data_IF_381381819406
#
_entry.id   IF_381381819406
#
_cell.length_a   1.000
_cell.length_b   1.000
_cell.length_c   1.000
_cell.angle_alpha   90.00
_cell.angle_beta   90.00
_cell.angle_gamma   90.00
#
_symmetry.space_group_name_H-M   'P 1'
#
loop_
_entity.id
_entity.type
_entity.pdbx_description
1 polymer ?
#
# COMPACT_ATOMS: atom_id res chain seq x y z
N UNK A 1 -6.84 11.32 -52.13
CA UNK A 1 -6.34 11.65 -51.18
C UNK A 1 -6.70 12.35 -49.79
N UNK A 2 -6.48 11.69 -48.90
CA UNK A 2 -7.05 11.46 -48.04
C UNK A 2 -5.68 11.89 -46.69
N UNK A 3 -5.56 12.75 -46.30
CA UNK A 3 -5.01 13.79 -45.58
C UNK A 3 -4.05 12.92 -44.09
N UNK A 4 -2.69 13.08 -44.39
CA UNK A 4 -1.32 12.23 -43.79
C UNK A 4 -1.82 12.88 -42.15
N UNK A 5 -2.55 13.89 -41.88
CA UNK A 5 -3.13 14.84 -40.95
C UNK A 5 -4.58 13.99 -40.09
N UNK A 6 -4.61 12.87 -41.05
CA UNK A 6 -5.93 12.13 -39.67
C UNK A 6 -4.61 10.85 -39.34
N UNK A 7 -3.80 9.96 -39.75
CA UNK A 7 -3.32 9.38 -39.60
C UNK A 7 -2.83 9.93 -38.39
N UNK A 8 -1.92 11.20 -38.27
CA UNK A 8 -1.05 11.70 -37.11
C UNK A 8 -2.09 12.16 -35.91
N UNK A 9 -3.36 12.47 -36.41
CA UNK A 9 -4.63 12.82 -34.96
C UNK A 9 -5.41 11.30 -34.55
N UNK A 10 -4.92 10.10 -35.06
CA UNK A 10 -5.34 8.76 -34.78
C UNK A 10 -4.29 8.17 -33.84
N UNK A 11 -2.81 8.62 -33.86
CA UNK A 11 -1.84 8.06 -33.34
C UNK A 11 -1.99 9.03 -32.36
N UNK A 12 -1.94 10.24 -31.72
CA UNK A 12 -2.28 11.10 -30.88
C UNK A 12 -3.29 11.02 -30.05
N UNK A 13 -4.62 9.72 -30.28
CA UNK A 13 -5.83 9.55 -29.58
C UNK A 13 -4.96 8.51 -29.07
N UNK A 14 -3.95 7.38 -29.50
CA UNK A 14 -3.72 6.33 -28.90
C UNK A 14 -3.01 6.40 -27.48
N UNK A 15 -2.49 7.26 -27.68
CA UNK A 15 -0.99 7.74 -26.16
C UNK A 15 -1.31 8.16 -24.72
N UNK A 16 -3.23 8.46 -24.97
CA UNK A 16 -3.70 9.00 -23.72
C UNK A 16 -5.05 8.06 -22.78
N UNK A 17 -4.69 6.73 -23.09
CA UNK A 17 -5.70 6.53 -22.29
C UNK A 17 -5.42 4.59 -21.63
N UNK A 18 -4.31 4.93 -21.21
CA UNK A 18 -3.36 3.51 -20.61
C UNK A 18 -3.13 3.89 -19.03
N UNK A 19 -4.29 4.86 -18.26
CA UNK A 19 -3.54 5.15 -17.02
C UNK A 19 -4.91 4.56 -16.27
N UNK A 20 -4.97 3.63 -15.97
CA UNK A 20 -5.58 2.93 -14.89
C UNK A 20 -4.96 3.00 -14.01
N UNK A 21 -4.29 3.63 -13.21
CA UNK A 21 -4.15 3.80 -11.93
C UNK A 21 -4.36 3.19 -10.13
N UNK A 22 -5.05 1.65 -11.28
CA UNK A 22 -6.52 0.70 -10.10
C UNK A 22 -7.06 0.09 -11.28
N UNK A 23 -7.19 -1.50 -10.74
CA UNK A 23 -8.06 -2.03 -10.46
C UNK A 23 -9.45 -2.11 -11.23
N UNK A 24 -9.65 -2.38 -12.44
CA UNK A 24 -11.03 -2.43 -12.88
C UNK A 24 -12.18 -3.69 -12.36
N UNK A 25 -12.14 -3.50 -11.44
CA UNK A 25 -13.19 -4.87 -10.86
C UNK A 25 -14.27 -5.54 -11.62
N UNK A 26 -14.85 -4.64 -12.46
CA UNK A 26 -15.84 -5.32 -13.02
C UNK A 26 -15.06 -5.83 -14.26
N UNK A 27 -14.58 -5.68 -15.40
CA UNK A 27 -13.16 -6.72 -15.80
C UNK A 27 -12.95 -7.91 -15.11
N UNK A 28 -12.20 -7.80 -14.20
CA UNK A 28 -11.17 -8.62 -13.74
C UNK A 28 -11.76 -9.08 -12.70
N UNK A 29 -12.97 -9.29 -11.75
CA UNK A 29 -13.66 -10.37 -11.06
C UNK A 29 -13.98 -11.46 -11.30
N UNK A 30 -14.44 -11.99 -12.65
CA UNK A 30 -14.21 -13.07 -12.81
C UNK A 30 -13.02 -13.92 -12.82
N UNK A 31 -11.92 -13.40 -13.29
CA UNK A 31 -10.86 -14.55 -13.55
C UNK A 31 -10.14 -14.08 -12.47
N UNK A 32 -9.92 -13.24 -11.98
CA UNK A 32 -9.12 -12.91 -10.46
C UNK A 32 -9.26 -13.81 -9.08
N UNK A 33 -10.87 -13.94 -9.66
CA UNK A 33 -12.01 -14.68 -8.24
C UNK A 33 -11.21 -16.57 -8.90
N UNK A 34 -11.22 -16.96 -10.16
CA UNK A 34 -11.08 -18.27 -10.30
C UNK A 34 -9.47 -18.55 -10.20
N UNK A 35 -8.73 -17.54 -10.29
CA UNK A 35 -6.87 -17.63 -9.77
C UNK A 35 -6.75 -17.62 -7.88
N UNK A 36 -7.93 -16.65 -7.47
CA UNK A 36 -7.68 -16.65 -6.12
C UNK A 36 -8.21 -18.11 -5.26
N UNK A 37 -9.45 -18.98 -5.77
CA UNK A 37 -10.12 -19.75 -5.55
C UNK A 37 -9.19 -21.05 -5.83
N UNK A 38 -8.06 -20.78 -6.74
CA UNK A 38 -6.99 -21.96 -7.07
C UNK A 38 -6.01 -22.19 -6.54
N UNK A 39 -5.73 -20.43 -5.28
CA UNK A 39 -4.55 -20.68 -4.30
C UNK A 39 -3.70 -20.20 -4.89
N UNK A 40 -3.68 -19.70 -6.27
CA UNK A 40 -2.29 -19.29 -7.57
C UNK A 40 -2.20 -17.58 -7.29
N UNK A 41 -3.24 -17.01 -7.30
CA UNK A 41 -2.96 -15.41 -6.79
C UNK A 41 -2.85 -15.05 -5.55
N UNK A 42 -2.79 -15.66 -4.33
CA UNK A 42 -2.94 -15.32 -2.80
C UNK A 42 -1.14 -15.27 -2.48
N UNK A 43 -0.74 -14.15 -3.02
CA UNK A 43 0.48 -13.95 -3.10
C UNK A 43 0.77 -12.97 -1.73
N UNK A 44 1.81 -13.44 -0.95
CA UNK A 44 2.18 -12.69 0.14
C UNK A 44 3.69 -12.22 -0.38
N UNK A 45 3.77 -11.08 -0.86
CA UNK A 45 4.73 -10.34 -0.90
C UNK A 45 5.51 -10.29 -0.02
N UNK A 46 7.06 -10.53 0.13
CA UNK A 46 8.58 -10.30 0.88
C UNK A 46 8.93 -9.64 0.48
N UNK A 47 9.28 -7.91 0.27
CA UNK A 47 9.98 -7.12 -0.74
C UNK A 47 9.80 -6.98 -2.09
N UNK A 48 10.81 -6.96 -2.54
CA UNK A 48 10.70 -7.20 -4.40
C UNK A 48 10.75 -8.17 -4.54
N UNK A 49 10.39 -9.57 -3.89
CA UNK A 49 10.19 -10.90 -4.24
C UNK A 49 8.86 -11.45 -4.27
N UNK A 50 8.41 -11.72 -5.44
CA UNK A 50 6.89 -12.50 -5.17
C UNK A 50 7.51 -14.19 -5.94
N UNK A 51 7.56 -14.73 -5.22
CA UNK A 51 7.71 -16.30 -5.82
C UNK A 51 6.61 -17.02 -6.32
N UNK A 52 5.09 -16.38 -6.06
CA UNK A 52 4.44 -16.98 -6.57
C UNK A 52 3.51 -15.88 -7.67
N UNK A 53 3.86 -15.19 -8.53
CA UNK A 53 3.44 -14.00 -8.95
C UNK A 53 3.94 -14.61 -10.63
N UNK A 54 4.59 -15.85 -10.58
CA UNK A 54 4.81 -16.56 -12.56
C UNK A 54 3.81 -17.49 -12.18
N UNK A 55 3.31 -17.94 -11.48
CA UNK A 55 1.80 -19.09 -11.51
C UNK A 55 0.54 -18.02 -11.61
N UNK A 56 0.84 -17.09 -11.11
CA UNK A 56 -0.41 -16.22 -11.44
C UNK A 56 -0.77 -15.63 -12.29
N UNK A 57 0.68 -15.21 -13.08
CA UNK A 57 0.44 -14.64 -14.75
C UNK A 57 -0.03 -15.93 -15.57
N UNK A 58 0.36 -16.88 -15.25
CA UNK A 58 0.17 -18.13 -16.03
C UNK A 58 -1.55 -18.35 -15.92
N UNK A 59 -2.07 -17.66 -15.04
CA UNK A 59 -3.60 -18.42 -14.80
C UNK A 59 -4.48 -17.08 -15.30
N UNK A 60 -3.78 -15.89 -15.00
CA UNK A 60 -4.71 -14.58 -15.65
C UNK A 60 -4.45 -14.70 -16.90
N UNK A 61 -2.97 -15.22 -17.71
CA UNK A 61 -3.05 -15.26 -18.89
C UNK A 61 -3.03 -13.55 -19.53
N UNK A 62 -3.91 -13.69 -20.47
CA UNK A 62 -4.34 -12.61 -21.50
C UNK A 62 -4.66 -11.17 -20.78
N UNK A 63 -5.37 -11.06 -19.41
CA UNK A 63 -5.97 -10.21 -19.07
C UNK A 63 -4.86 -9.84 -17.81
N UNK A 64 -3.49 -10.44 -17.38
CA UNK A 64 -2.75 -10.24 -16.58
C UNK A 64 -1.92 -8.67 -16.95
N UNK A 65 -1.85 -7.65 -17.74
CA UNK A 65 -1.52 -6.39 -17.56
C UNK A 65 -2.86 -5.52 -17.41
N UNK A 66 -3.81 -5.85 -17.32
CA UNK A 66 -5.16 -5.42 -17.47
C UNK A 66 -5.71 -5.59 -15.70
N UNK A 67 -5.17 -6.72 -14.97
CA UNK A 67 -6.00 -6.96 -13.92
C UNK A 67 -4.51 -7.22 -12.87
N UNK A 68 -3.21 -7.05 -13.11
CA UNK A 68 -2.38 -7.53 -12.14
C UNK A 68 -2.42 -6.50 -10.90
N UNK A 69 -2.84 -4.77 -11.09
CA UNK A 69 -3.59 -4.53 -10.16
C UNK A 69 -4.49 -4.69 -8.88
N UNK A 70 -5.20 -5.93 -9.27
CA UNK A 70 -6.35 -6.48 -8.61
C UNK A 70 -5.91 -7.57 -7.68
N UNK A 71 -4.18 -8.18 -7.99
CA UNK A 71 -3.59 -9.28 -7.74
C UNK A 71 -2.51 -8.93 -6.58
N UNK A 72 -2.39 -7.69 -6.41
CA UNK A 72 -1.31 -6.95 -5.68
C UNK A 72 -2.01 -5.74 -4.94
N UNK A 73 -1.60 -5.58 -3.56
CA UNK A 73 -2.38 -4.43 -2.76
C UNK A 73 -1.05 -3.24 -2.76
N UNK A 74 0.16 -3.77 -3.13
CA UNK A 74 0.78 -3.11 -3.63
C UNK A 74 1.79 -2.86 -4.71
N UNK A 75 1.20 -2.05 -5.94
CA UNK A 75 1.73 -1.47 -6.46
C UNK A 75 1.11 -0.83 -7.63
N UNK A 76 1.54 0.90 -7.65
CA UNK A 76 1.16 1.92 -8.22
C UNK A 76 0.18 3.35 -7.05
N UNK A 77 0.86 2.99 -5.82
CA UNK A 77 0.34 4.49 -4.63
C UNK A 77 2.59 5.02 -5.50
N UNK A 78 2.82 5.94 -6.70
CA UNK A 78 3.90 6.62 -6.17
C UNK A 78 3.45 7.77 -5.16
N UNK A 79 4.91 7.54 -4.29
CA UNK A 79 5.19 8.74 -3.08
C UNK A 79 5.25 8.49 -2.16
N UNK A 80 4.72 7.58 -1.39
CA UNK A 80 6.15 8.09 0.28
C UNK A 80 6.21 6.24 0.84
N UNK A 81 6.99 6.06 0.81
CA UNK A 81 7.32 5.23 1.68
C UNK A 81 6.79 5.29 3.56
N UNK A 82 5.90 5.03 3.57
CA UNK A 82 5.56 3.99 4.71
C UNK A 82 4.30 2.67 4.11
N UNK A 83 5.17 1.40 4.38
CA UNK A 83 4.47 0.34 4.35
C UNK A 83 3.35 0.38 5.52
N UNK A 84 2.34 -0.28 5.85
CA UNK A 84 1.71 0.01 6.36
C UNK A 84 1.77 -0.16 8.06
N UNK A 85 2.45 1.11 8.88
CA UNK A 85 3.17 0.81 9.81
C UNK A 85 2.28 0.94 10.96
N UNK A 86 1.69 0.20 11.82
CA UNK A 86 -0.07 0.40 12.36
C UNK A 86 1.07 1.07 13.88
N UNK A 87 1.15 2.65 13.66
CA UNK A 87 0.89 3.85 14.91
C UNK A 87 0.08 4.15 15.37
N UNK A 88 0.63 4.11 16.66
CA UNK A 88 -0.92 4.42 17.54
C UNK A 88 -0.11 5.52 18.39
N UNK A 89 -0.85 6.71 18.79
CA UNK A 89 -0.48 7.86 19.92
C UNK A 89 -1.97 7.83 20.74
N UNK A 90 -1.36 8.01 21.91
CA UNK A 90 -2.17 8.73 23.25
C UNK A 90 -2.67 10.21 22.53
N UNK A 91 -3.53 10.42 23.47
CA UNK A 91 -4.50 11.81 23.21
C UNK A 91 -3.86 12.52 23.82
N UNK A 92 -3.76 12.04 25.63
CA UNK A 92 -3.27 13.09 26.35
C UNK A 92 -1.68 13.00 26.06
N UNK A 93 -1.01 13.99 27.09
CA UNK A 93 0.22 14.53 27.39
C UNK A 93 1.11 12.60 28.74
N UNK A 94 1.93 12.23 28.04
CA UNK A 94 2.32 11.57 29.00
C UNK A 94 3.69 11.97 29.45
N UNK A 95 4.09 11.01 30.49
CA UNK A 95 5.72 10.88 30.73
C UNK A 95 6.44 9.72 30.22
N UNK A 96 7.48 9.51 30.34
CA UNK A 96 8.43 9.14 29.16
C UNK A 96 8.29 7.64 29.91
N UNK A 97 7.94 7.41 32.03
CA UNK A 97 7.49 6.29 31.61
C UNK A 97 6.24 5.68 32.02
N UNK A 98 5.09 6.86 31.72
CA UNK A 98 3.54 6.73 31.10
C UNK A 98 3.46 5.78 30.02
N UNK A 99 4.33 5.98 28.85
CA UNK A 99 4.39 6.32 27.61
C UNK A 99 4.98 5.15 27.28
N UNK A 100 5.87 4.18 28.01
CA UNK A 100 6.53 3.54 28.05
C UNK A 100 5.37 2.02 28.58
N UNK A 101 4.71 1.98 29.56
CA UNK A 101 3.46 1.31 30.37
C UNK A 101 2.35 1.03 29.56
N UNK A 102 1.96 2.43 28.92
CA UNK A 102 0.94 2.84 27.68
C UNK A 102 0.84 1.62 26.91
N UNK A 103 2.20 1.95 26.27
CA UNK A 103 2.30 1.15 24.75
C UNK A 103 2.69 -0.49 24.89
N UNK A 104 3.26 -0.81 26.33
CA UNK A 104 3.44 -2.17 26.77
C UNK A 104 1.88 -2.77 27.17
N UNK A 105 1.58 -1.99 27.28
CA UNK A 105 -0.59 -2.54 27.43
C UNK A 105 -1.19 -2.23 26.95
N UNK A 106 -0.62 -1.81 25.49
CA UNK A 106 -1.12 -1.92 24.10
C UNK A 106 -0.92 -3.35 23.12
N UNK A 107 0.47 -3.99 23.90
CA UNK A 107 1.23 -4.94 23.08
C UNK A 107 2.29 -4.07 21.57
N UNK A 108 2.42 -3.17 21.70
CA UNK A 108 3.29 -2.44 20.82
C UNK A 108 4.60 -2.48 21.57
N UNK A 109 5.51 -3.70 20.85
CA UNK A 109 7.23 -4.10 20.84
C UNK A 109 7.93 -2.98 21.11
N UNK A 110 7.53 -1.50 20.66
CA UNK A 110 8.37 -0.12 20.33
C UNK A 110 7.32 0.73 20.94
N UNK A 111 8.20 2.09 21.36
CA UNK A 111 7.30 3.33 21.54
C UNK A 111 8.72 4.44 21.42
N UNK A 112 7.71 5.06 21.34
CA UNK A 112 8.80 6.73 21.07
C UNK A 112 8.02 7.94 21.86
N UNK A 113 8.72 8.72 22.95
CA UNK A 113 8.48 9.77 23.44
C UNK A 113 8.62 11.14 23.32
N UNK A 114 7.60 12.02 22.76
CA UNK A 114 8.18 13.74 22.28
C UNK A 114 8.83 14.46 23.47
N UNK A 115 9.72 14.76 23.45
CA UNK A 115 9.67 16.37 24.49
C UNK A 115 8.15 17.50 24.89
N UNK A 116 6.91 17.24 23.96
CA UNK A 116 6.18 17.95 23.87
C UNK A 116 5.34 16.75 25.22
N UNK A 117 5.99 15.70 25.46
CA UNK A 117 4.60 14.74 26.24
C UNK A 117 3.86 13.76 25.22
N UNK A 118 4.10 14.19 23.77
CA UNK A 118 3.40 12.54 23.02
C UNK A 118 3.83 11.79 23.14
N UNK A 119 2.80 10.63 23.03
CA UNK A 119 3.86 9.23 23.25
C UNK A 119 2.98 8.62 21.87
N UNK A 120 3.96 7.90 21.44
CA UNK A 120 3.54 6.86 19.97
C UNK A 120 4.12 5.59 19.92
N UNK A 121 3.03 4.52 20.19
CA UNK A 121 3.47 3.10 20.15
C UNK A 121 3.37 3.12 18.48
N UNK A 122 4.38 1.76 18.76
CA UNK A 122 5.35 1.61 17.41
C UNK A 122 4.76 0.63 17.10
N UNK A 123 3.89 -0.13 16.14
CA UNK A 123 3.69 -1.56 15.81
C UNK A 123 5.04 -2.57 15.24
N UNK A 124 4.81 -4.18 15.13
CA UNK A 124 5.82 -4.68 14.96
C UNK A 124 6.12 -4.71 13.43
N UNK A 125 5.13 -4.12 12.53
CA UNK A 125 5.64 -4.17 11.01
C UNK A 125 6.18 -2.68 10.53
N UNK A 126 6.26 -1.91 11.93
CA UNK A 126 7.47 -0.88 11.62
C UNK A 126 8.69 -1.11 11.52
N UNK A 127 9.43 -1.23 9.86
CA UNK A 127 10.94 -1.02 9.51
C UNK A 127 11.77 -0.52 10.52
N UNK A 128 11.11 0.98 10.60
CA UNK A 128 11.46 2.00 11.18
C UNK A 128 11.23 2.32 12.47
N UNK A 129 11.84 3.87 12.65
CA UNK A 129 11.15 3.99 13.84
C UNK A 129 9.56 4.48 14.23
N UNK A 130 8.83 4.43 13.55
CA UNK A 130 7.11 5.12 13.20
C UNK A 130 7.21 6.32 12.56
N UNK A 131 6.39 7.09 12.69
CA UNK A 131 6.62 8.49 12.31
C UNK A 131 7.14 9.75 12.98
N UNK A 132 7.97 10.26 12.26
CA UNK A 132 9.08 11.34 12.89
C UNK A 132 8.53 12.51 13.87
N UNK A 133 7.05 12.64 13.80
CA UNK A 133 6.51 13.56 14.03
C UNK A 133 5.48 13.30 15.02
N UNK A 134 5.26 14.44 16.04
CA UNK A 134 4.17 14.04 17.21
C UNK A 134 2.63 14.31 16.48
N UNK A 135 1.52 13.46 17.06
CA UNK A 135 0.17 13.74 16.12
C UNK A 135 -1.05 13.62 17.74
N UNK A 136 -0.26 13.88 18.67
CA UNK A 136 -1.42 13.90 19.68
C UNK A 136 -1.83 15.07 19.98
N UNK A 137 -3.37 15.22 20.07
CA UNK A 137 -4.39 15.99 20.05
C UNK A 137 -4.36 16.89 21.47
N UNK A 138 -3.76 16.57 22.73
CA UNK A 138 -3.76 17.16 23.70
C UNK A 138 -2.22 17.71 24.35
N UNK A 139 -1.76 17.25 22.87
CA UNK A 139 0.21 18.13 23.42
C UNK A 139 -0.08 18.97 22.44
N UNK A 140 1.06 20.24 22.42
CA UNK A 140 1.28 21.31 22.33
C UNK A 140 2.99 21.31 21.57
N UNK A 141 3.06 21.56 20.62
CA UNK A 141 4.20 21.18 19.89
C UNK A 141 5.27 21.97 20.07
#
# INVERSE_FOLDING_TARGET
MFRPIVLLAVVVTCVATSNAIGCNKALCASDVSKCFLQELCQCRVNGTRCPCCEECQLCLGAVWDQCCHCVDPVALAPTNASAECSVLFFHDCLSLRGCLRGCESVGAPRSRWFHSGCCQCIGPDCLAYGVPHPACKSCQD
#
